data_IF_778470652703
#
_entry.id   IF_778470652703
#
_cell.length_a   1.000
_cell.length_b   1.000
_cell.length_c   1.000
_cell.angle_alpha   90.00
_cell.angle_beta   90.00
_cell.angle_gamma   90.00
#
_symmetry.space_group_name_H-M   'P 1'
#
loop_
_entity.id
_entity.type
_entity.pdbx_description
1 polymer ?
#
# COMPACT_ATOMS: atom_id res chain seq x y z
N UNK A 1 35.44 26.91 -11.63
CA UNK A 1 34.36 26.60 -10.60
C UNK A 1 33.46 26.27 -10.55
N UNK A 2 33.25 24.95 -11.08
CA UNK A 2 32.11 24.37 -11.97
C UNK A 2 30.85 23.56 -10.86
N UNK A 3 29.74 24.33 -10.66
CA UNK A 3 28.97 23.71 -8.93
C UNK A 3 29.02 22.32 -9.12
N UNK A 4 29.48 21.63 -7.83
CA UNK A 4 28.59 20.79 -7.46
C UNK A 4 27.40 20.84 -6.70
N UNK A 5 26.42 21.46 -7.51
CA UNK A 5 25.48 21.25 -7.16
C UNK A 5 25.25 19.60 -6.68
N UNK A 6 25.06 19.42 -5.34
CA UNK A 6 24.54 17.89 -4.61
C UNK A 6 23.28 17.72 -5.00
N UNK A 7 23.08 16.88 -5.68
CA UNK A 7 21.73 16.19 -5.89
C UNK A 7 20.98 15.70 -4.68
N UNK A 8 20.48 17.13 -4.07
CA UNK A 8 19.97 16.72 -3.28
C UNK A 8 18.91 15.55 -3.15
N UNK A 9 19.39 14.14 -3.25
CA UNK A 9 17.64 13.33 -4.30
C UNK A 9 16.44 13.99 -3.30
N UNK A 10 15.85 14.51 -3.93
CA UNK A 10 14.28 14.67 -3.52
C UNK A 10 13.76 13.31 -2.90
N UNK A 11 13.75 13.01 -1.70
CA UNK A 11 13.15 12.06 -0.81
C UNK A 11 11.62 11.80 -1.52
N UNK A 12 11.91 10.71 -1.69
CA UNK A 12 10.24 9.93 -2.37
C UNK A 12 9.48 9.59 -1.67
N UNK A 13 8.33 9.82 -1.75
CA UNK A 13 6.96 9.57 -0.68
C UNK A 13 5.49 8.80 -1.43
N UNK A 14 4.99 7.29 -1.17
CA UNK A 14 3.86 7.00 -1.55
C UNK A 14 2.85 8.18 -0.55
N UNK A 15 2.41 8.74 -1.15
CA UNK A 15 0.78 9.14 -0.86
C UNK A 15 -0.64 7.82 -0.42
N UNK A 16 -0.69 7.69 0.81
CA UNK A 16 -2.10 6.67 1.07
C UNK A 16 -3.20 7.57 1.07
N UNK A 17 -4.60 6.88 0.35
CA UNK A 17 -5.97 7.24 0.84
C UNK A 17 -6.11 7.87 2.52
N UNK A 18 -5.70 7.31 3.24
CA UNK A 18 -5.76 7.45 5.01
C UNK A 18 -4.89 9.10 4.85
N UNK A 19 -4.35 9.52 4.80
CA UNK A 19 -3.75 10.80 4.48
C UNK A 19 -4.16 11.50 3.68
N UNK A 20 -4.75 11.10 2.62
CA UNK A 20 -5.48 12.27 1.88
C UNK A 20 -6.73 13.00 2.30
N UNK A 21 -7.17 11.46 3.25
CA UNK A 21 -8.52 11.74 3.91
C UNK A 21 -8.95 12.61 4.76
N UNK A 22 -7.34 12.94 5.82
CA UNK A 22 -6.83 13.44 7.04
C UNK A 22 -6.42 14.86 6.92
N UNK A 23 -5.76 14.82 5.81
CA UNK A 23 -5.06 15.83 5.86
C UNK A 23 -6.14 17.20 5.31
N UNK A 24 -5.38 18.19 5.22
CA UNK A 24 -5.70 19.37 4.37
C UNK A 24 -5.33 19.73 3.44
N UNK A 25 -5.80 20.44 2.19
CA UNK A 25 -5.37 20.97 1.03
C UNK A 25 -4.15 21.28 0.88
N UNK A 26 -3.64 22.12 2.23
CA UNK A 26 -2.04 22.78 2.22
C UNK A 26 -1.28 22.04 2.46
N UNK A 27 -1.58 21.31 3.49
CA UNK A 27 -0.85 19.96 3.81
C UNK A 27 -0.44 19.01 2.53
N UNK A 28 -1.50 18.59 1.56
CA UNK A 28 -1.12 17.52 0.86
C UNK A 28 -0.09 18.11 -0.10
N UNK A 29 -0.61 19.45 -0.41
CA UNK A 29 0.46 20.37 -1.24
C UNK A 29 1.91 20.47 -1.09
N UNK A 30 2.01 20.72 0.42
CA UNK A 30 2.80 21.24 0.67
C UNK A 30 4.09 19.69 1.13
N UNK A 31 3.50 18.49 1.23
CA UNK A 31 3.93 17.62 1.21
C UNK A 31 4.63 17.24 -0.65
N UNK A 32 3.79 17.04 -1.26
CA UNK A 32 4.14 17.62 -3.03
C UNK A 32 4.83 18.20 -3.16
N UNK A 33 4.90 19.53 -2.63
CA UNK A 33 6.30 20.25 -2.79
C UNK A 33 7.33 19.70 -2.12
N UNK A 34 7.61 19.29 -1.22
CA UNK A 34 9.20 19.14 -0.43
C UNK A 34 9.33 17.80 -0.37
N UNK A 35 8.57 16.58 -0.94
CA UNK A 35 8.80 15.23 -1.63
C UNK A 35 8.60 14.93 -3.46
N UNK A 36 9.21 13.94 -3.54
CA UNK A 36 8.37 13.67 -5.05
C UNK A 36 7.61 12.64 -4.48
N UNK A 37 6.02 12.77 -4.83
CA UNK A 37 4.94 12.45 -4.48
C UNK A 37 4.92 11.38 -5.45
N UNK A 38 4.59 9.79 -4.96
CA UNK A 38 4.21 8.70 -5.90
C UNK A 38 2.63 8.32 -5.40
N UNK A 39 2.37 8.77 -6.80
CA UNK A 39 0.68 8.10 -6.67
C UNK A 39 0.53 6.62 -7.30
N UNK A 40 0.10 5.95 -6.34
CA UNK A 40 -0.37 4.42 -7.26
C UNK A 40 -1.88 4.12 -7.76
N UNK A 41 -1.62 3.53 -8.89
CA UNK A 41 -3.02 2.96 -9.41
C UNK A 41 -3.94 2.69 -8.70
N UNK A 42 -4.05 2.34 -7.27
CA UNK A 42 -4.90 1.83 -6.64
C UNK A 42 -5.74 3.11 -5.96
N UNK A 43 -4.70 3.91 -5.25
CA UNK A 43 -5.15 5.51 -4.78
C UNK A 43 -6.43 6.21 -5.59
N UNK A 44 -6.72 5.92 -7.31
CA UNK A 44 -7.22 6.42 -8.16
C UNK A 44 -8.48 5.22 -8.52
N UNK A 45 -7.87 4.55 -8.09
CA UNK A 45 -9.47 3.85 -8.19
C UNK A 45 -10.01 3.74 -6.67
N UNK A 46 -9.48 3.91 -6.02
CA UNK A 46 -10.35 3.98 -4.56
C UNK A 46 -10.78 5.26 -4.25
N UNK A 47 -10.45 6.08 -5.12
CA UNK A 47 -10.75 7.98 -5.22
C UNK A 47 -11.80 7.77 -5.99
N UNK A 48 -11.82 7.29 -7.72
CA UNK A 48 -12.60 6.82 -8.41
C UNK A 48 -13.98 6.08 -8.07
N UNK A 49 -14.07 5.16 -7.04
CA UNK A 49 -15.21 4.52 -6.60
C UNK A 49 -15.84 4.53 -5.10
N UNK A 50 -15.16 6.25 -4.62
CA UNK A 50 -15.77 6.72 -3.55
C UNK A 50 -17.41 6.98 -3.45
N UNK A 51 -17.97 6.30 -2.73
CA UNK A 51 -19.72 6.79 -3.50
C UNK A 51 -19.95 8.27 -3.18
N UNK A 52 -19.42 9.23 -2.28
CA UNK A 52 -19.91 10.47 -2.02
C UNK A 52 -18.94 11.15 -2.87
N UNK A 53 -19.82 11.76 -4.33
CA UNK A 53 -19.12 12.85 -5.30
C UNK A 53 -18.17 14.08 -4.16
N UNK A 54 -19.25 14.03 -3.34
CA UNK A 54 -18.20 15.91 -2.59
C UNK A 54 -17.13 15.37 -2.01
N UNK A 55 -17.23 14.13 -1.60
CA UNK A 55 -15.57 13.32 -0.63
C UNK A 55 -14.71 13.01 -2.15
N UNK A 56 -15.19 12.69 -2.72
CA UNK A 56 -14.21 12.51 -4.41
C UNK A 56 -13.47 13.45 -4.56
N UNK A 57 -14.67 14.73 -4.73
CA UNK A 57 -14.43 15.75 -5.79
C UNK A 57 -13.10 16.77 -4.89
N UNK A 58 -12.97 16.52 -3.22
CA UNK A 58 -12.59 17.03 -2.17
C UNK A 58 -11.19 16.23 -1.80
N UNK A 59 -10.68 14.87 -2.08
CA UNK A 59 -9.35 14.38 -2.53
C UNK A 59 -8.72 14.83 -3.50
N UNK A 60 -9.41 14.48 -4.73
CA UNK A 60 -9.13 15.16 -6.22
C UNK A 60 -8.30 16.95 -5.80
N UNK A 61 -9.08 17.50 -5.67
CA UNK A 61 -8.96 19.58 -5.40
C UNK A 61 -7.41 19.66 -4.39
N UNK A 62 -6.97 18.50 -3.32
CA UNK A 62 -5.97 18.12 -2.64
C UNK A 62 -4.78 18.30 -3.38
N UNK A 63 -4.90 18.11 -4.59
CA UNK A 63 -3.51 17.71 -5.14
C UNK A 63 -3.31 19.03 -6.10
N UNK A 64 -1.76 19.58 -6.32
CA UNK A 64 -1.57 20.51 -7.11
C UNK A 64 -2.02 20.33 -8.73
N UNK A 65 -2.70 21.04 -8.80
CA UNK A 65 -3.12 21.64 -10.72
C UNK A 65 -2.02 21.25 -11.63
N UNK A 66 -0.93 21.66 -11.03
CA UNK A 66 0.24 21.76 -12.15
C UNK A 66 0.98 20.47 -12.62
N UNK A 67 1.33 20.08 -14.37
CA UNK A 67 1.69 18.96 -14.35
C UNK A 67 2.84 18.58 -13.76
N UNK A 68 2.71 16.98 -13.81
CA UNK A 68 4.32 16.61 -13.34
C UNK A 68 4.38 16.78 -11.44
N UNK A 69 3.54 17.46 -11.25
CA UNK A 69 3.41 17.53 -9.36
C UNK A 69 3.91 16.07 -8.93
N UNK A 70 3.36 14.72 -9.15
CA UNK A 70 3.24 13.63 -8.77
C UNK A 70 3.77 12.70 -9.65
N UNK A 71 4.52 11.33 -9.53
CA UNK A 71 4.37 10.17 -10.72
C UNK A 71 3.50 9.59 -10.19
N UNK A 72 3.04 9.06 -11.38
CA UNK A 72 1.87 7.71 -11.36
C UNK A 72 2.53 6.11 -11.31
N UNK A 73 2.26 5.65 -10.44
CA UNK A 73 3.17 4.18 -9.95
C UNK A 73 1.92 3.43 -10.40
N UNK A 74 2.72 2.02 -11.74
CA UNK A 74 1.30 1.11 -11.86
C UNK A 74 1.11 0.19 -10.55
N UNK A 75 -0.53 -0.54 -10.80
CA UNK A 75 -0.59 -1.15 -9.83
C UNK A 75 0.24 -2.62 -9.43
N UNK A 76 0.36 -3.06 -8.22
CA UNK A 76 1.26 -4.08 -8.20
C UNK A 76 1.33 -5.20 -8.91
N UNK A 77 0.39 -5.39 -9.37
CA UNK A 77 0.70 -6.72 -10.90
C UNK A 77 0.87 -6.28 -11.94
N UNK A 78 0.77 -5.16 -12.29
CA UNK A 78 1.96 -4.74 -13.55
C UNK A 78 3.37 -5.22 -13.00
N UNK A 79 3.77 -4.37 -11.78
CA UNK A 79 4.97 -4.31 -11.45
C UNK A 79 5.59 -5.91 -11.01
N UNK A 80 4.53 -6.72 -10.74
CA UNK A 80 5.22 -7.93 -10.49
C UNK A 80 5.13 -8.56 -12.11
N UNK A 81 4.18 -8.28 -13.18
CA UNK A 81 4.81 -8.38 -14.05
C UNK A 81 5.98 -8.13 -14.83
N UNK A 82 6.33 -6.76 -14.50
CA UNK A 82 7.46 -6.71 -14.94
C UNK A 82 8.70 -6.90 -14.57
N UNK A 83 8.60 -7.61 -13.32
CA UNK A 83 9.88 -8.46 -12.63
C UNK A 83 9.63 -9.82 -13.24
N UNK A 84 8.66 -10.45 -13.37
CA UNK A 84 8.81 -12.13 -13.98
C UNK A 84 9.43 -12.05 -15.50
N UNK A 85 8.68 -10.73 -16.41
CA UNK A 85 9.15 -10.84 -17.71
C UNK A 85 10.83 -10.28 -18.19
N UNK A 86 11.27 -9.21 -17.10
CA UNK A 86 12.38 -8.42 -17.12
C UNK A 86 13.72 -10.00 -16.55
N UNK A 87 13.18 -10.75 -15.91
CA UNK A 87 13.59 -11.69 -14.84
C UNK A 87 14.84 -10.60 -13.84
N UNK A 88 14.91 -9.62 -13.72
CA UNK A 88 15.56 -8.31 -12.62
C UNK A 88 14.89 -7.91 -12.10
N UNK A 89 15.22 -7.54 -10.79
CA UNK A 89 14.41 -6.31 -9.92
C UNK A 89 14.46 -4.97 -10.17
N UNK A 90 12.95 -4.78 -9.78
CA UNK A 90 12.41 -2.97 -9.86
C UNK A 90 13.20 -2.47 -8.79
N UNK A 91 14.52 -2.12 -9.48
CA UNK A 91 15.39 -1.27 -8.35
C UNK A 91 14.90 0.25 -7.59
N UNK A 92 13.89 0.07 -8.35
CA UNK A 92 13.33 2.12 -8.68
C UNK A 92 12.22 2.02 -8.94
N UNK A 93 11.11 2.10 -8.29
CA UNK A 93 9.64 2.03 -8.34
C UNK A 93 9.54 3.07 -9.66
N UNK A 94 10.26 4.41 -9.48
CA UNK A 94 10.30 5.37 -9.88
C UNK A 94 10.36 5.16 -11.79
N UNK A 95 11.60 4.20 -12.10
CA UNK A 95 11.73 3.70 -13.04
C UNK A 95 10.53 2.87 -13.90
N UNK A 96 9.21 2.93 -13.13
CA UNK A 96 8.36 2.25 -13.66
C UNK A 96 7.12 2.92 -13.52
N UNK A 97 7.28 4.53 -13.25
CA UNK A 97 6.00 5.64 -13.39
C UNK A 97 5.99 5.25 -14.92
N UNK A 98 4.14 5.40 -15.16
CA UNK A 98 3.40 5.37 -16.13
C UNK A 98 4.25 6.91 -16.86
N UNK A 99 4.28 6.22 -18.37
CA UNK A 99 5.07 7.61 -18.89
C UNK A 99 4.37 8.74 -19.24
N UNK A 100 4.61 10.03 -18.79
CA UNK A 100 4.19 11.00 -19.37
C UNK A 100 4.10 12.00 -18.20
N UNK A 101 3.36 13.56 -18.60
CA UNK A 101 3.47 14.61 -17.33
C UNK A 101 2.22 13.83 -16.80
N UNK A 102 1.68 13.54 -15.88
CA UNK A 102 0.56 13.69 -15.45
C UNK A 102 0.13 14.71 -14.60
N UNK A 103 -1.08 14.56 -14.96
CA UNK A 103 -2.09 15.86 -14.18
C UNK A 103 -3.87 15.08 -14.03
N UNK A 104 -4.03 15.52 -12.75
CA UNK A 104 -5.77 14.75 -12.39
C UNK A 104 -6.13 15.30 -13.46
N UNK A 105 -7.60 14.97 -14.01
CA UNK A 105 -8.79 15.62 -14.98
C UNK A 105 -9.27 16.84 -14.31
N UNK A 106 -9.01 17.81 -14.12
CA UNK A 106 -9.75 19.03 -13.84
C UNK A 106 -11.00 18.92 -13.33
N UNK A 107 -11.96 18.05 -14.21
CA UNK A 107 -13.84 17.72 -13.69
C UNK A 107 -13.82 16.64 -12.61
N UNK A 108 -12.60 16.24 -12.27
CA UNK A 108 -12.27 15.34 -10.73
C UNK A 108 -12.15 16.35 -9.43
N UNK A 109 -11.60 17.10 -10.14
CA UNK A 109 -11.54 18.66 -8.94
C UNK A 109 -12.64 19.60 -8.63
N UNK A 110 -13.80 19.78 -9.76
CA UNK A 110 -14.60 20.68 -9.52
C UNK A 110 -15.39 20.05 -9.69
N UNK A 111 -16.39 18.61 -9.46
CA UNK A 111 -17.12 17.68 -9.26
C UNK A 111 -17.68 17.97 -10.74
N UNK A 112 -17.30 17.92 -11.30
CA UNK A 112 -18.17 18.34 -12.73
C UNK A 112 -17.74 17.10 -13.86
N UNK A 113 -16.81 16.19 -13.68
CA UNK A 113 -16.44 15.01 -14.16
C UNK A 113 -17.36 13.84 -14.78
N UNK A 114 -17.37 13.57 -15.42
CA UNK A 114 -18.52 12.67 -16.19
C UNK A 114 -17.60 11.16 -17.02
N UNK A 115 -17.64 10.60 -16.07
CA UNK A 115 -17.26 9.02 -17.15
C UNK A 115 -17.69 8.75 -17.99
N UNK A 116 -16.64 8.66 -18.80
CA UNK A 116 -17.03 7.86 -19.85
C UNK A 116 -17.49 5.89 -19.85
N UNK A 117 -18.02 5.74 -21.08
CA UNK A 117 -18.50 4.32 -21.23
C UNK A 117 -17.02 3.31 -20.91
N UNK A 118 -15.85 3.90 -21.60
CA UNK A 118 -14.78 3.03 -21.55
C UNK A 118 -13.96 3.06 -19.99
N UNK A 119 -14.06 3.93 -19.47
CA UNK A 119 -13.67 4.40 -18.06
C UNK A 119 -14.70 3.44 -16.76
N UNK A 120 -15.71 3.31 -17.12
CA UNK A 120 -16.99 2.75 -16.55
C UNK A 120 -16.32 1.37 -16.35
N UNK A 121 -16.28 0.53 -17.90
CA UNK A 121 -15.76 -0.51 -18.24
C UNK A 121 -14.47 -1.02 -17.32
N UNK A 122 -13.71 -0.04 -17.70
CA UNK A 122 -12.24 -0.47 -16.70
C UNK A 122 -12.37 -0.66 -14.95
N UNK A 123 -13.21 0.25 -14.88
CA UNK A 123 -13.55 0.11 -13.06
C UNK A 123 -14.23 -0.64 -13.07
N UNK A 124 -15.17 -1.63 -13.50
CA UNK A 124 -15.75 -2.48 -13.83
C UNK A 124 -15.20 -4.19 -13.47
N UNK A 125 -14.13 -3.87 -14.44
CA UNK A 125 -13.05 -4.51 -14.72
C UNK A 125 -12.05 -5.11 -13.77
N UNK A 126 -11.36 -3.58 -13.20
CA UNK A 126 -10.29 -3.77 -11.70
C UNK A 126 -11.52 -4.20 -10.55
N UNK A 127 -13.12 -3.93 -10.21
CA UNK A 127 -13.45 -4.52 -9.52
C UNK A 127 -13.86 -5.74 -9.45
N UNK A 128 -13.58 -6.56 -10.42
CA UNK A 128 -13.68 -8.08 -10.65
C UNK A 128 -12.27 -8.51 -9.87
N UNK A 129 -11.28 -7.79 -10.56
CA UNK A 129 -9.89 -8.11 -9.77
C UNK A 129 -9.68 -8.24 -8.69
N UNK A 130 -10.27 -6.89 -7.80
CA UNK A 130 -10.58 -6.81 -6.62
C UNK A 130 -10.69 -8.09 -5.82
N UNK A 131 -12.15 -8.10 -5.77
CA UNK A 131 -12.95 -9.17 -6.14
C UNK A 131 -11.70 -10.91 -5.67
N UNK A 132 -11.78 -11.32 -6.99
CA UNK A 132 -10.57 -12.50 -7.04
C UNK A 132 -9.12 -12.15 -6.28
N UNK A 133 -8.73 -10.98 -5.83
CA UNK A 133 -7.25 -10.88 -5.31
C UNK A 133 -7.63 -11.02 -4.06
N UNK A 134 -9.12 -10.87 -3.35
CA UNK A 134 -9.30 -10.69 -1.94
C UNK A 134 -9.55 -12.33 -1.59
N UNK A 135 -10.11 -12.99 -2.68
CA UNK A 135 -10.58 -14.48 -2.64
C UNK A 135 -9.06 -14.99 -2.13
N UNK A 136 -8.30 -14.82 -3.39
CA UNK A 136 -6.76 -15.35 -2.89
C UNK A 136 -6.23 -15.25 -1.83
N UNK A 137 -6.25 -13.55 -1.45
CA UNK A 137 -5.75 -13.15 0.19
C UNK A 137 -6.65 -14.27 1.08
N UNK A 138 -8.24 -14.14 1.32
CA UNK A 138 -8.45 -14.96 1.96
C UNK A 138 -8.15 -16.68 2.77
N UNK A 139 -7.71 -17.02 0.96
CA UNK A 139 -7.85 -18.70 1.52
C UNK A 139 -6.06 -18.98 2.09
N UNK A 140 -4.58 -17.67 1.79
CA UNK A 140 -3.48 -17.70 1.92
C UNK A 140 -3.55 -17.02 3.66
N UNK A 141 -5.29 -16.32 4.38
CA UNK A 141 -4.73 -16.05 5.36
C UNK A 141 -5.51 -17.65 6.27
N UNK A 142 -6.40 -17.92 5.86
CA UNK A 142 -6.50 -19.49 6.43
C UNK A 142 -5.77 -20.25 6.60
N UNK A 143 -4.74 -20.28 5.25
CA UNK A 143 -3.71 -21.19 5.58
C UNK A 143 -2.26 -20.89 6.09
N UNK A 144 -2.13 -19.34 6.51
CA UNK A 144 -1.31 -18.91 6.86
C UNK A 144 -0.45 -19.82 8.14
N UNK A 145 -1.25 -20.58 9.16
CA UNK A 145 -0.61 -21.54 10.06
C UNK A 145 0.25 -22.64 9.32
N UNK A 146 0.37 -22.84 7.84
CA UNK A 146 1.03 -23.60 7.10
C UNK A 146 2.46 -23.24 7.15
N UNK A 147 2.56 -22.33 7.16
CA UNK A 147 3.69 -21.31 7.05
C UNK A 147 4.49 -20.92 8.08
N UNK A 148 3.42 -20.51 9.54
CA UNK A 148 3.89 -20.36 11.11
C UNK A 148 3.20 -21.73 11.90
N UNK A 149 3.90 -23.15 11.79
CA UNK A 149 3.48 -24.02 12.49
C UNK A 149 3.37 -23.83 14.25
N UNK A 150 4.32 -23.24 14.58
CA UNK A 150 4.07 -22.38 15.86
C UNK A 150 2.84 -22.02 16.22
N UNK A 151 1.45 -21.32 15.57
CA UNK A 151 0.45 -20.96 15.82
C UNK A 151 -0.56 -22.10 15.62
N UNK A 152 0.01 -23.37 15.66
CA UNK A 152 -1.31 -23.83 15.66
C UNK A 152 -1.37 -24.79 16.95
N UNK A 153 -2.60 -24.43 17.71
CA UNK A 153 -2.69 -24.93 19.16
C UNK A 153 -2.43 -24.38 20.24
N UNK A 154 -2.06 -23.06 19.87
CA UNK A 154 -1.64 -21.82 20.88
C UNK A 154 -3.09 -21.52 21.77
N UNK A 155 -2.63 -21.68 22.97
CA UNK A 155 -4.08 -21.30 24.34
C UNK A 155 -4.54 -19.88 23.88
N UNK A 156 -5.67 -18.94 23.73
CA UNK A 156 -6.15 -17.98 23.72
C UNK A 156 -5.04 -16.82 24.07
N UNK A 157 -4.67 -16.98 25.11
CA UNK A 157 -3.80 -16.01 25.99
C UNK A 157 -2.60 -15.32 25.34
N UNK A 158 -1.73 -16.39 24.36
CA UNK A 158 -0.79 -16.45 23.61
C UNK A 158 -0.71 -16.14 22.66
N UNK A 159 -1.69 -16.02 21.82
CA UNK A 159 -2.29 -15.86 20.57
C UNK A 159 -1.31 -14.50 19.93
N UNK A 160 -1.72 -13.13 20.60
CA UNK A 160 -1.11 -11.99 20.32
C UNK A 160 0.15 -11.84 20.56
N UNK A 161 1.05 -12.68 21.42
CA UNK A 161 2.61 -12.51 21.44
C UNK A 161 2.97 -13.32 20.64
N UNK A 162 2.39 -14.83 19.89
CA UNK A 162 2.81 -15.74 18.82
C UNK A 162 2.48 -14.78 17.56
N UNK A 163 1.21 -14.18 17.06
CA UNK A 163 1.60 -13.38 15.75
C UNK A 163 2.36 -12.27 16.23
N UNK A 164 2.53 -11.19 16.79
CA UNK A 164 3.97 -10.02 16.79
C UNK A 164 5.36 -11.12 16.57
N UNK A 165 5.71 -12.55 17.25
CA UNK A 165 6.67 -13.04 16.95
C UNK A 165 6.60 -13.49 15.53
N UNK A 166 5.28 -13.85 15.10
CA UNK A 166 5.72 -14.66 13.50
C UNK A 166 5.91 -12.93 12.55
N UNK A 167 4.77 -12.17 12.80
CA UNK A 167 5.34 -11.10 12.02
C UNK A 167 6.78 -10.27 12.00
N UNK A 168 7.09 -10.56 13.16
CA UNK A 168 8.64 -10.07 13.21
C UNK A 168 9.42 -10.75 12.29
N UNK A 169 8.96 -12.22 12.23
CA UNK A 169 10.11 -13.13 11.40
C UNK A 169 10.01 -12.72 10.27
N UNK A 170 8.19 -12.60 9.53
CA UNK A 170 8.05 -12.28 8.30
C UNK A 170 9.11 -10.91 7.74
N UNK A 171 9.20 -9.91 8.86
CA UNK A 171 10.03 -8.09 8.79
C UNK A 171 11.37 -8.66 8.79
N UNK A 172 11.88 -9.53 9.27
CA UNK A 172 13.55 -9.30 9.66
C UNK A 172 14.18 -10.35 8.96
N UNK A 173 13.65 -11.58 8.63
CA UNK A 173 14.16 -12.92 8.55
C UNK A 173 14.60 -12.72 6.78
N UNK A 174 14.97 -12.92 5.95
CA UNK A 174 14.99 -13.29 4.80
C UNK A 174 14.97 -14.64 4.55
N UNK A 175 15.56 -15.32 5.39
CA UNK A 175 15.72 -17.09 4.98
C UNK A 175 14.37 -17.36 5.18
N UNK A 176 13.09 -16.55 6.05
CA UNK A 176 12.07 -17.44 6.17
C UNK A 176 11.08 -17.06 5.39
N UNK A 177 11.29 -15.76 5.01
CA UNK A 177 10.31 -15.47 3.80
C UNK A 177 10.77 -16.19 2.48
N UNK A 178 11.87 -16.38 2.21
CA UNK A 178 12.49 -17.48 1.05
C UNK A 178 12.12 -19.19 0.91
N UNK A 179 11.82 -19.34 2.23
CA UNK A 179 11.37 -20.79 2.46
C UNK A 179 9.70 -20.97 2.13
N UNK A 180 9.38 -19.67 2.53
CA UNK A 180 7.82 -19.31 2.34
C UNK A 180 7.53 -19.44 0.84
N UNK A 181 8.21 -18.59 -0.21
CA UNK A 181 8.51 -18.08 -1.64
C UNK A 181 8.51 -19.45 -2.50
N UNK A 182 9.53 -20.37 -1.67
CA UNK A 182 9.52 -21.92 -2.28
C UNK A 182 8.79 -22.81 -2.30
N UNK A 183 7.59 -22.47 -0.88
CA UNK A 183 6.46 -23.47 -0.45
C UNK A 183 5.39 -23.14 -1.63
N UNK A 184 4.79 -21.82 -1.69
CA UNK A 184 4.14 -20.91 -2.69
C UNK A 184 4.49 -21.51 -4.08
N UNK A 185 5.40 -21.21 -4.45
CA UNK A 185 6.28 -21.59 -6.10
C UNK A 185 5.79 -22.53 -6.39
N UNK A 186 6.01 -24.01 -5.01
CA UNK A 186 5.57 -25.50 -5.69
C UNK A 186 4.26 -25.57 -5.89
N UNK A 187 3.44 -24.88 -5.38
CA UNK A 187 2.43 -24.87 -5.44
C UNK A 187 1.36 -24.38 -7.48
N UNK A 188 1.97 -23.13 -7.26
CA UNK A 188 2.36 -22.60 -8.70
C UNK A 188 3.55 -21.97 -9.62
N UNK A 189 4.21 -22.90 -9.93
CA UNK A 189 5.04 -22.68 -10.54
C UNK A 189 5.45 -21.72 -11.71
N UNK A 190 4.40 -21.53 -12.48
CA UNK A 190 4.68 -20.86 -13.58
C UNK A 190 4.12 -19.12 -13.02
N UNK A 191 3.74 -18.87 -12.52
CA UNK A 191 3.36 -17.43 -11.84
C UNK A 191 4.91 -16.34 -10.90
N UNK A 192 5.73 -17.26 -10.82
CA UNK A 192 6.58 -17.24 -9.55
C UNK A 192 7.93 -17.50 -10.36
N UNK A 193 8.30 -16.51 -10.39
CA UNK A 193 10.16 -16.21 -10.79
C UNK A 193 11.23 -17.32 -9.73
N UNK A 194 12.05 -18.40 -9.38
CA UNK A 194 12.92 -19.05 -9.12
C UNK A 194 13.30 -18.73 -7.85
N UNK A 195 13.08 -19.12 -6.88
CA UNK A 195 14.01 -18.78 -5.27
C UNK A 195 15.35 -18.37 -5.41
N UNK A 196 15.78 -18.99 -6.16
CA UNK A 196 17.22 -18.10 -6.04
C UNK A 196 17.76 -16.92 -7.19
N UNK A 197 16.48 -16.55 -7.90
CA UNK A 197 16.53 -15.02 -8.14
C UNK A 197 16.33 -14.22 -7.59
N UNK A 198 15.17 -14.51 -6.72
CA UNK A 198 14.55 -13.06 -6.05
C UNK A 198 15.01 -12.84 -4.80
N UNK A 199 15.19 -11.54 -3.91
CA UNK A 199 16.01 -11.16 -2.97
C UNK A 199 14.89 -9.81 -2.14
N UNK A 200 15.61 -9.28 -1.21
CA UNK A 200 14.93 -8.31 -0.68
C UNK A 200 14.97 -7.09 -1.56
N UNK A 201 15.60 -6.73 -2.37
CA UNK A 201 15.42 -5.78 -3.29
C UNK A 201 14.68 -5.90 -4.90
N UNK A 202 13.82 -7.00 -4.50
CA UNK A 202 12.59 -6.99 -5.20
C UNK A 202 11.08 -6.85 -4.80
N UNK A 203 10.33 -6.44 -5.90
CA UNK A 203 8.70 -5.82 -5.31
C UNK A 203 8.13 -7.45 -5.11
N UNK A 204 8.32 -8.26 -5.82
CA UNK A 204 7.71 -9.75 -5.56
C UNK A 204 7.99 -10.24 -4.31
N UNK A 205 9.07 -9.98 -3.62
CA UNK A 205 9.51 -10.48 -2.81
C UNK A 205 8.52 -9.38 -1.48
N UNK A 206 8.92 -8.23 -1.15
CA UNK A 206 8.23 -7.11 -0.50
C UNK A 206 7.34 -7.35 -0.55
N UNK A 207 6.26 -7.55 -1.61
CA UNK A 207 5.12 -8.01 -1.79
C UNK A 207 4.46 -8.75 -1.18
N UNK A 208 5.14 -10.12 -1.33
CA UNK A 208 5.17 -11.35 0.00
C UNK A 208 5.13 -10.88 1.43
N UNK A 209 6.22 -10.22 1.29
CA UNK A 209 6.13 -9.45 3.36
C UNK A 209 4.96 -9.05 3.41
N UNK A 210 4.43 -7.65 2.99
CA UNK A 210 3.13 -7.43 3.50
C UNK A 210 2.10 -8.15 3.46
N UNK A 211 2.10 -9.33 2.23
CA UNK A 211 0.80 -10.37 2.08
C UNK A 211 0.87 -10.96 3.21
N UNK A 212 1.85 -11.59 4.15
CA UNK A 212 2.32 -12.17 5.03
C UNK A 212 1.90 -11.37 6.17
N UNK A 213 1.94 -10.05 6.58
CA UNK A 213 1.93 -9.15 8.04
C UNK A 213 0.29 -9.04 7.87
N UNK A 214 0.19 -8.86 6.28
CA UNK A 214 -1.39 -8.68 6.48
C UNK A 214 -1.94 -9.98 7.00
N UNK A 215 -2.03 -11.08 6.03
CA UNK A 215 -2.74 -12.47 6.52
C UNK A 215 -2.36 -13.24 8.39
N UNK A 216 -1.19 -12.92 8.83
CA UNK A 216 -0.91 -12.76 10.44
C UNK A 216 -1.66 -11.93 10.88
N UNK A 217 -2.30 -10.47 10.48
CA UNK A 217 -3.06 -9.79 11.22
C UNK A 217 -4.34 -10.31 11.51
N UNK A 218 -5.06 -10.33 10.25
CA UNK A 218 -6.18 -11.00 10.08
C UNK A 218 -6.48 -12.27 10.76
N UNK A 219 -5.95 -13.06 10.52
CA UNK A 219 -5.53 -14.44 11.29
C UNK A 219 -5.84 -14.21 13.21
N UNK A 220 -4.59 -13.33 13.43
CA UNK A 220 -4.53 -13.01 14.66
C UNK A 220 -6.02 -12.53 15.29
N UNK A 221 -6.50 -11.43 15.00
CA UNK A 221 -7.77 -10.85 14.87
C UNK A 221 -8.77 -11.97 15.04
N UNK A 222 -8.75 -12.83 14.26
CA UNK A 222 -9.58 -14.26 14.39
C UNK A 222 -9.47 -15.25 14.91
N UNK A 223 -8.25 -15.11 15.34
CA UNK A 223 -7.82 -16.47 16.73
C UNK A 223 -7.73 -17.41 16.09
N UNK A 224 -7.05 -17.70 14.87
CA UNK A 224 -7.38 -18.40 13.96
C UNK A 224 -8.18 -18.89 12.93
N UNK A 225 -9.92 -18.91 13.45
CA UNK A 225 -10.83 -19.30 12.91
C UNK A 225 -11.34 -18.14 12.46
N UNK A 226 -11.00 -18.17 11.08
CA UNK A 226 -11.46 -17.12 9.74
C UNK A 226 -12.36 -17.72 8.84
N UNK A 227 -13.94 -17.34 9.29
CA UNK A 227 -14.71 -17.57 8.76
C UNK A 227 -15.36 -16.15 7.77
N UNK A 228 -15.54 -16.57 6.74
CA UNK A 228 -15.59 -15.57 5.29
C UNK A 228 -16.48 -14.86 5.44
N UNK A 229 -17.15 -14.29 6.12
CA UNK A 229 -18.50 -13.46 6.96
C UNK A 229 -18.34 -12.38 5.50
N UNK A 230 -19.77 -11.31 5.02
CA UNK A 230 -19.19 -10.13 4.05
C UNK A 230 -18.08 -8.76 4.73
N UNK A 231 -18.71 -8.90 6.33
CA UNK A 231 -17.47 -8.33 7.02
C UNK A 231 -16.37 -8.52 6.96
N UNK A 232 -15.69 -9.98 6.95
CA UNK A 232 -13.95 -10.47 6.77
C UNK A 232 -13.74 -10.08 5.36
N UNK A 233 -14.58 -10.14 4.17
CA UNK A 233 -14.49 -9.86 2.68
C UNK A 233 -14.08 -8.47 2.79
N UNK A 234 -15.25 -7.59 3.30
CA UNK A 234 -14.59 -6.34 3.12
C UNK A 234 -13.47 -5.45 3.87
N UNK A 235 -13.19 -6.05 5.28
CA UNK A 235 -11.68 -5.81 5.85
C UNK A 235 -10.30 -7.06 4.89
N UNK A 236 -10.71 -7.61 4.67
CA UNK A 236 -9.75 -8.39 3.57
C UNK A 236 -9.68 -7.47 2.65
N UNK A 237 -10.44 -6.71 1.44
CA UNK A 237 -10.36 -6.02 0.37
C UNK A 237 -9.18 -4.76 0.87
N UNK A 238 -10.14 -4.07 2.40
CA UNK A 238 -9.30 -3.31 2.55
C UNK A 238 -7.83 -3.17 3.32
N UNK A 239 -7.42 -4.69 3.39
CA UNK A 239 -6.25 -4.96 3.67
C UNK A 239 -5.43 -5.31 2.31
N UNK A 240 -6.06 -5.36 1.35
CA UNK A 240 -5.23 -5.60 0.10
C UNK A 240 -4.79 -3.93 -0.48
N UNK A 241 -5.53 -3.38 -0.52
CA UNK A 241 -5.39 -2.13 -0.77
C UNK A 241 -3.72 -1.52 0.25
N UNK A 242 -4.10 -1.05 1.52
CA UNK A 242 -3.43 -0.70 2.30
C UNK A 242 -1.92 -1.44 2.23
N UNK A 243 -1.89 -2.85 1.92
CA UNK A 243 -0.73 -4.06 1.23
C UNK A 243 0.32 -3.37 -0.11
N UNK A 244 -0.74 -2.59 -0.93
CA UNK A 244 0.16 -1.92 -1.83
C UNK A 244 0.48 -0.38 -1.58
N UNK A 245 -0.10 0.19 -0.77
CA UNK A 245 0.66 0.98 -0.26
C UNK A 245 2.20 0.72 0.35
N UNK A 246 1.82 0.28 1.74
CA UNK A 246 2.97 -0.78 2.46
C UNK A 246 4.25 -0.91 1.03
N UNK A 247 3.61 -1.75 -0.09
CA UNK A 247 4.42 -2.52 -0.82
C UNK A 247 5.47 -1.50 -1.29
N UNK A 248 4.92 -0.44 -1.61
CA UNK A 248 5.52 0.89 -2.43
C UNK A 248 6.27 1.93 -1.84
N UNK A 249 5.42 1.88 -0.39
CA UNK A 249 6.26 3.08 0.56
C UNK A 249 7.41 1.95 1.06
N UNK A 250 7.55 0.62 1.28
CA UNK A 250 8.55 0.18 1.88
C UNK A 250 9.56 -0.03 0.91
N UNK A 251 9.66 -0.06 -0.35
CA UNK A 251 10.51 0.67 -1.70
C UNK A 251 11.12 1.66 -1.68
N UNK A 252 10.68 2.89 -1.26
CA UNK A 252 11.07 3.57 -1.89
C UNK A 252 11.20 4.92 -0.62
N UNK A 253 11.22 4.17 0.45
CA UNK A 253 11.61 4.30 2.01
C UNK A 253 10.61 5.56 2.63
N UNK A 254 9.53 5.58 2.05
CA UNK A 254 8.74 6.85 2.66
C UNK A 254 7.21 6.33 2.42
N UNK A 255 6.16 6.93 3.28
CA UNK A 255 4.80 6.86 2.98
C UNK A 255 3.93 8.09 3.96
N UNK A 256 3.17 8.48 3.17
CA UNK A 256 2.21 9.23 3.97
C UNK A 256 1.00 8.30 4.17
N UNK A 257 0.69 8.02 5.44
CA UNK A 257 -0.52 7.68 5.65
C UNK A 257 -1.10 8.09 7.34
N UNK A 258 -2.43 8.18 7.22
CA UNK A 258 -2.84 8.76 8.75
C UNK A 258 -2.95 7.19 9.50
N UNK A 259 -3.22 6.07 8.73
CA UNK A 259 -3.83 4.55 8.97
C UNK A 259 -2.30 3.91 10.19
N UNK A 260 -2.82 3.75 10.86
CA UNK A 260 -2.20 3.11 12.13
C UNK A 260 -1.49 1.29 11.82
N UNK A 261 -2.41 0.95 11.26
CA UNK A 261 -2.20 -0.34 10.88
C UNK A 261 -1.35 -0.45 9.76
N UNK A 262 -1.32 0.59 8.67
CA UNK A 262 -0.90 0.51 7.56
C UNK A 262 0.91 1.19 8.34
N UNK A 263 0.82 2.16 9.35
CA UNK A 263 2.12 2.48 9.63
C UNK A 263 2.95 1.58 10.38
N UNK A 264 2.30 0.29 11.44
CA UNK A 264 3.01 -0.47 11.35
C UNK A 264 3.50 -1.31 10.90
N UNK A 265 2.92 -1.50 9.52
CA UNK A 265 3.29 -2.30 8.75
C UNK A 265 4.66 -2.12 8.08
N UNK A 266 4.82 -0.68 7.86
CA UNK A 266 5.68 0.29 6.87
C UNK A 266 6.66 -0.06 7.99
N UNK A 267 6.78 0.43 9.16
CA UNK A 267 7.85 0.32 10.09
C UNK A 267 8.43 -0.93 10.43
N UNK A 268 7.63 -1.89 10.52
CA UNK A 268 8.34 -3.38 10.53
C UNK A 268 9.28 -3.48 9.46
N UNK A 269 8.96 -2.95 8.24
CA UNK A 269 9.77 -3.59 7.02
C UNK A 269 11.05 -2.34 6.77
N UNK A 270 10.18 -1.18 6.99
CA UNK A 270 11.58 -0.02 7.19
C UNK A 270 11.34 0.47 7.99
N UNK A 271 12.44 0.32 9.06
CA UNK A 271 12.62 1.19 10.69
C UNK A 271 13.03 2.34 10.31
N UNK A 272 13.89 2.82 9.49
CA UNK A 272 14.43 3.41 9.11
C UNK A 272 13.83 5.00 8.48
N UNK A 273 12.47 4.38 7.56
CA UNK A 273 11.26 5.06 6.35
C UNK A 273 10.87 6.29 7.13
N UNK A 274 10.34 7.34 6.11
CA UNK A 274 10.24 8.15 6.37
C UNK A 274 8.00 7.96 6.23
N UNK A 275 7.62 8.07 7.78
CA UNK A 275 6.34 8.17 8.02
C UNK A 275 5.89 9.65 8.16
N UNK A 276 5.10 10.41 6.90
CA UNK A 276 4.59 11.59 6.87
C UNK A 276 2.69 11.62 7.69
N UNK A 277 2.44 11.87 8.52
CA UNK A 277 1.27 11.99 8.86
C UNK A 277 0.17 12.86 9.19
N UNK A 278 -0.85 13.33 8.80
CA UNK A 278 -1.65 14.40 9.16
C UNK A 278 -1.15 15.14 10.18
N UNK A 279 -1.17 16.61 9.97
CA UNK A 279 -1.29 17.56 11.66
C UNK A 279 -2.47 17.47 12.03
N UNK A 280 -2.88 17.32 13.45
CA UNK A 280 -3.99 17.83 13.54
C UNK A 280 -4.27 19.05 13.65
N UNK A 281 -5.16 19.30 13.15
CA UNK A 281 -6.19 20.55 13.53
C UNK A 281 -6.06 21.00 15.28
N UNK A 282 -5.14 21.82 15.84
CA UNK A 282 -5.08 22.37 17.01
C UNK A 282 -6.58 23.11 17.01
N UNK A 283 -7.68 22.20 18.02
CA UNK A 283 -8.94 22.79 17.71
C UNK A 283 -8.45 24.13 18.97
N UNK A 284 -8.44 25.15 18.28
CA UNK A 284 -8.51 26.44 19.30
C UNK A 284 -9.24 26.35 20.57
N UNK A 285 -8.51 25.90 21.36
CA UNK A 285 -8.76 26.19 23.15
C UNK A 285 -9.30 27.58 23.14
N UNK A 286 -10.22 28.05 22.63
CA UNK A 286 -10.47 29.42 23.23
C UNK A 286 -11.98 29.43 23.41
N UNK A 287 -11.98 28.62 24.48
CA UNK A 287 -12.81 29.10 25.48
C UNK A 287 -12.48 28.98 26.60
N UNK A 288 -12.30 30.30 27.92
CA UNK A 288 -12.35 30.50 29.31
C UNK A 288 -10.96 30.97 29.04
N UNK A 289 -11.14 32.25 28.73
CA UNK A 289 -10.77 33.98 29.40
C UNK A 289 -11.56 35.21 29.09
N UNK A 290 -13.18 35.00 29.88
CA UNK A 290 -13.61 36.27 29.77
C UNK A 290 -13.80 36.31 31.05
N UNK A 291 -13.68 37.80 31.24
CA UNK A 291 -13.16 38.29 32.85
C UNK A 291 -14.22 38.35 34.05
#
# INVERSE_FOLDING_TARGET
MEGCLTDCMTQKLVIDKSFLDGASTTQVRDVVARYHALVIEPLFYELMTTEKPDMQRKAFAKFPSEPGAFSLIPNIGTLLRNEFEGREPLRRLEGCAIEGVHKFNDGLRDGNYVPTAQVLGDLRAWEAEVVSSTQTFLEMCQSVHQFFPELSGIEFRDFPAAIATARRTVATSQERVMEIYAQLRAQDATSMLPPETVGPDWVSYRFLQCHLLAALRLFGKHQGNIDVTAGVRLRAEHAMHDLEYVSAGSMVGGIATNDREVEEDFRLLCPSGLVIKPMRRETDSSEACLP
#
